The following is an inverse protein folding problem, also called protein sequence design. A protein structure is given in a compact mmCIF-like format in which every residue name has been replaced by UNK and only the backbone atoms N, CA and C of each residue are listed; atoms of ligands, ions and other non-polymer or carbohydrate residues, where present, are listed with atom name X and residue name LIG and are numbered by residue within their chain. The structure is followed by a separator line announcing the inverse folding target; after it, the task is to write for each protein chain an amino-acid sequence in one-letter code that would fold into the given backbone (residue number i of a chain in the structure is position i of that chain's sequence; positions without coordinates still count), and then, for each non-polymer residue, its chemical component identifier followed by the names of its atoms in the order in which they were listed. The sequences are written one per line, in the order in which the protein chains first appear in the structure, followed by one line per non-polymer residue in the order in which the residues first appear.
data_IF_947175348902
#
_entry.id   IF_947175348902
#
_cell.length_a   1.000
_cell.length_b   1.000
_cell.length_c   1.000
_cell.angle_alpha   90.00
_cell.angle_beta   90.00
_cell.angle_gamma   90.00
#
_symmetry.space_group_name_H-M   'P 1'
#
loop_
_entity.id
_entity.type
_entity.pdbx_description
1 polymer ?
#
# COMPACT_ATOMS: atom_id res chain seq x y z
N UNK A 1 -4.36 16.64 3.29
CA UNK A 1 -4.58 15.46 2.76
C UNK A 1 -3.63 14.60 3.66
N UNK A 2 -4.13 14.09 4.81
CA UNK A 2 -3.06 12.58 5.84
C UNK A 2 -1.78 12.18 4.45
N UNK A 3 -0.98 11.71 4.58
CA UNK A 3 0.31 10.77 4.15
C UNK A 3 -0.09 9.51 4.27
N UNK A 4 -0.13 8.90 3.46
CA UNK A 4 -0.73 7.33 3.72
C UNK A 4 0.43 6.31 3.73
N UNK A 5 1.02 5.56 4.36
CA UNK A 5 2.18 4.78 4.30
C UNK A 5 1.91 3.83 4.84
N UNK A 6 1.72 2.46 3.41
CA UNK A 6 1.34 1.17 3.92
C UNK A 6 2.77 0.21 4.04
N UNK A 7 2.80 -0.57 5.02
CA UNK A 7 3.47 -1.59 5.41
C UNK A 7 3.06 -2.99 4.49
N UNK A 8 3.51 -3.31 3.38
CA UNK A 8 3.01 -4.85 2.64
C UNK A 8 4.17 -5.97 3.06
N UNK A 9 3.35 -6.75 4.10
CA UNK A 9 4.42 -8.02 4.75
C UNK A 9 4.37 -8.94 4.14
N UNK A 10 3.62 -8.89 2.81
CA UNK A 10 3.67 -10.43 2.04
C UNK A 10 3.00 -11.42 2.77
N UNK A 11 3.96 -12.60 2.60
CA UNK A 11 4.09 -13.98 2.87
C UNK A 11 5.20 -13.79 4.08
N UNK A 12 5.39 -12.71 5.03
CA UNK A 12 6.89 -13.24 5.83
C UNK A 12 6.58 -13.12 7.06
N UNK A 13 5.45 -13.01 7.95
CA UNK A 13 5.07 -12.36 8.92
C UNK A 13 4.49 -14.01 9.63
N UNK A 14 4.15 -14.12 10.93
CA UNK A 14 3.58 -15.54 11.51
C UNK A 14 3.38 -14.68 12.54
N UNK A 15 1.90 -15.39 13.65
CA UNK A 15 1.51 -14.75 14.75
C UNK A 15 2.60 -14.32 15.80
N UNK A 16 3.67 -15.16 16.22
CA UNK A 16 5.02 -14.17 16.85
C UNK A 16 5.29 -13.30 16.75
N UNK A 17 5.38 -13.41 15.73
CA UNK A 17 6.47 -11.99 14.68
C UNK A 17 5.47 -11.31 14.53
N UNK A 18 4.30 -11.09 14.52
CA UNK A 18 3.29 -10.15 14.27
C UNK A 18 3.11 -9.85 16.14
N UNK A 19 3.18 -10.22 17.02
CA UNK A 19 2.86 -9.78 18.02
C UNK A 19 4.45 -8.74 18.78
N UNK A 20 5.44 -9.78 18.01
CA UNK A 20 7.01 -8.62 18.49
C UNK A 20 6.76 -7.80 17.68
N UNK A 21 6.47 -7.36 16.37
CA UNK A 21 6.62 -6.10 15.91
C UNK A 21 5.79 -5.06 16.17
N UNK A 22 4.50 -5.85 16.65
CA UNK A 22 3.86 -4.70 17.05
C UNK A 22 3.61 -4.08 18.46
N UNK A 23 4.71 -4.92 19.48
CA UNK A 23 5.50 -4.47 20.71
C UNK A 23 6.21 -3.95 20.48
N UNK A 24 7.14 -3.69 19.60
CA UNK A 24 8.53 -2.73 19.10
C UNK A 24 8.21 -1.46 18.89
N UNK A 25 6.68 -1.17 17.55
CA UNK A 25 5.94 -0.37 16.64
C UNK A 25 5.60 0.54 17.86
N UNK A 26 4.79 -0.33 18.56
CA UNK A 26 4.14 0.72 20.24
C UNK A 26 5.00 1.12 20.89
N UNK A 27 6.26 1.22 21.18
CA UNK A 27 7.37 2.12 21.67
C UNK A 27 7.51 3.18 20.94
N UNK A 28 8.00 2.92 20.05
CA UNK A 28 8.16 3.87 19.39
C UNK A 28 7.23 4.84 18.04
N UNK A 29 6.14 4.01 18.36
CA UNK A 29 4.47 4.77 17.35
C UNK A 29 4.47 6.70 17.64
N UNK A 30 4.95 7.23 19.28
CA UNK A 30 4.97 8.04 19.83
C UNK A 30 5.68 9.12 19.49
N UNK A 31 6.55 8.80 18.52
CA UNK A 31 7.21 9.82 17.44
C UNK A 31 6.57 10.11 16.63
N UNK A 32 5.51 9.85 15.81
CA UNK A 32 4.82 10.32 14.70
C UNK A 32 3.73 11.10 14.97
N UNK A 33 3.69 11.90 14.26
CA UNK A 33 2.36 12.77 14.44
C UNK A 33 0.81 12.16 13.50
N UNK A 34 0.51 11.32 14.18
CA UNK A 34 -0.71 10.45 13.88
C UNK A 34 -1.45 11.62 13.02
N UNK A 35 -1.58 13.01 13.24
CA UNK A 35 -2.51 13.95 12.71
C UNK A 35 -2.06 14.17 11.06
N UNK A 36 -0.71 13.80 10.30
CA UNK A 36 -0.04 14.13 9.58
C UNK A 36 -0.32 12.98 8.61
N UNK A 37 -0.34 11.93 9.21
CA UNK A 37 -0.01 11.01 8.60
C UNK A 37 -1.11 9.56 8.75
N UNK A 38 -1.67 8.46 8.08
CA UNK A 38 -2.50 6.93 8.15
C UNK A 38 -1.52 6.11 7.96
N UNK A 39 -0.83 5.39 8.86
CA UNK A 39 0.03 3.99 8.67
C UNK A 39 -1.27 2.78 8.70
N UNK A 40 -0.66 2.16 7.47
CA UNK A 40 -1.71 1.53 7.28
C UNK A 40 -0.74 -0.08 7.55
N UNK A 41 -1.32 -1.36 7.81
CA UNK A 41 -0.47 -2.64 7.70
C UNK A 41 -1.19 -3.96 6.91
N UNK A 42 -0.53 -4.36 5.96
CA UNK A 42 -1.27 -5.67 4.85
C UNK A 42 -0.47 -6.94 5.59
N UNK A 43 -1.15 -7.22 6.32
CA UNK A 43 -1.11 -8.81 6.83
C UNK A 43 -1.44 -9.84 5.67
N UNK A 44 -0.96 -11.33 5.64
CA UNK A 44 -1.39 -12.15 4.82
C UNK A 44 -3.08 -12.40 5.33
N UNK A 45 -3.67 -13.10 4.78
CA UNK A 45 -5.08 -13.14 4.98
C UNK A 45 -5.57 -13.90 6.82
N UNK A 46 -5.02 -14.98 7.04
CA UNK A 46 -4.93 -15.55 8.27
C UNK A 46 -4.45 -14.70 9.34
N UNK A 47 -3.51 -13.45 9.27
CA UNK A 47 -3.37 -12.55 10.55
C UNK A 47 -4.78 -11.65 10.15
N UNK A 48 -5.51 -10.88 9.44
CA UNK A 48 -6.35 -10.26 9.64
C UNK A 48 -6.92 -9.80 10.83
N UNK A 49 -7.54 -10.86 11.64
CA UNK A 49 -8.25 -10.56 12.78
C UNK A 49 -7.02 -10.27 13.87
N UNK A 50 -6.01 -11.17 13.73
CA UNK A 50 -4.76 -10.57 15.06
C UNK A 50 -4.91 -9.11 14.66
N UNK A 51 -3.91 -8.90 13.81
CA UNK A 51 -3.82 -7.70 13.20
C UNK A 51 -4.63 -6.81 13.91
N UNK A 52 -6.25 -6.64 13.65
CA UNK A 52 -7.12 -5.89 14.07
C UNK A 52 -7.29 -5.95 15.38
N UNK A 53 -7.18 -6.95 16.00
CA UNK A 53 -7.20 -6.83 17.76
C UNK A 53 -5.94 -5.89 18.29
N UNK A 54 -4.72 -5.98 17.53
CA UNK A 54 -3.54 -4.94 17.96
C UNK A 54 -3.11 -4.12 17.93
N UNK A 55 -4.09 -3.42 16.91
CA UNK A 55 -4.09 -1.96 16.42
C UNK A 55 -5.28 -1.05 16.84
N UNK A 56 -4.77 0.25 17.48
CA UNK A 56 -5.10 0.96 17.60
C UNK A 56 -5.42 2.91 17.14
N UNK A 57 -4.48 2.87 16.33
CA UNK A 57 -4.07 3.58 15.74
C UNK A 57 -3.25 3.65 14.20
N UNK A 58 -3.77 1.93 13.78
CA UNK A 58 -3.05 2.26 12.34
C UNK A 58 -4.28 1.18 11.75
N UNK A 59 -4.45 1.47 10.63
CA UNK A 59 -5.40 0.61 9.31
C UNK A 59 -4.92 -0.74 9.14
N UNK A 60 -5.84 -1.55 9.06
CA UNK A 60 -5.62 -2.50 8.63
C UNK A 60 -5.89 -2.70 7.00
N UNK A 61 -5.01 -3.56 6.06
CA UNK A 61 -5.19 -3.01 4.72
C UNK A 61 -4.97 -4.87 4.14
N UNK A 62 -6.17 -5.22 3.28
CA UNK A 62 -6.28 -6.40 2.32
C UNK A 62 -4.73 -6.87 1.70
N UNK A 63 -4.16 -7.75 1.45
CA UNK A 63 -3.39 -7.61 0.40
C UNK A 63 -3.43 -8.00 -0.76
N UNK A 64 -4.72 -8.33 -0.88
CA UNK A 64 -5.79 -8.77 -2.31
C UNK A 64 -7.20 -8.35 -2.09
N UNK A 65 -8.08 -8.28 -3.33
CA UNK A 65 -9.35 -8.89 -3.17
C UNK A 65 -9.83 -9.78 -4.18
N UNK A 66 -11.20 -10.91 -4.01
CA UNK A 66 -11.25 -11.27 -5.16
C UNK A 66 -12.56 -9.99 -5.91
N UNK A 67 -12.59 -10.43 -7.37
CA UNK A 67 -13.26 -10.29 -8.31
C UNK A 67 -14.90 -10.40 -8.35
N UNK A 68 -14.98 -11.03 -7.44
CA UNK A 68 -16.24 -11.76 -7.18
C UNK A 68 -16.88 -11.60 -6.17
N UNK A 69 -18.15 -11.46 -5.43
CA UNK A 69 -18.68 -10.79 -4.31
C UNK A 69 -18.82 -12.12 -3.15
N UNK A 70 -19.68 -13.11 -3.40
CA UNK A 70 -20.08 -14.08 -2.64
C UNK A 70 -20.28 -15.57 -3.72
N UNK A 71 -19.84 -16.47 -3.61
CA UNK A 71 -20.41 -17.67 -4.06
C UNK A 71 -19.49 -18.49 -3.75
N UNK A 72 -19.72 -19.62 -4.88
CA UNK A 72 -18.69 -21.05 -5.18
C UNK A 72 -17.68 -20.97 -5.72
N UNK A 73 -16.52 -19.79 -5.01
CA UNK A 73 -14.97 -18.96 -5.52
C UNK A 73 -14.28 -19.86 -4.05
N UNK A 74 -13.93 -21.12 -3.82
CA UNK A 74 -12.79 -21.52 -3.40
C UNK A 74 -11.60 -21.00 -3.18
N UNK A 75 -10.82 -20.61 -2.02
CA UNK A 75 -9.81 -20.03 -2.20
C UNK A 75 -9.40 -18.25 -2.13
N UNK A 76 -10.48 -17.85 -2.75
CA UNK A 76 -11.14 -16.39 -3.21
C UNK A 76 -11.55 -15.54 -1.39
N UNK A 77 -11.24 -13.90 -1.68
CA UNK A 77 -11.46 -13.17 -0.48
C UNK A 77 -12.26 -12.30 -0.87
N UNK A 78 -13.51 -12.32 -0.54
CA UNK A 78 -14.32 -11.35 -1.63
C UNK A 78 -14.46 -9.96 -0.75
N UNK A 79 -14.68 -9.05 -1.12
CA UNK A 79 -14.53 -7.21 -0.38
C UNK A 79 -15.57 -7.58 0.81
N UNK A 80 -16.85 -8.29 0.20
CA UNK A 80 -18.30 -8.57 1.44
C UNK A 80 -17.71 -9.18 2.93
N UNK A 81 -16.70 -10.06 2.88
CA UNK A 81 -15.86 -10.59 4.08
C UNK A 81 -15.15 -10.06 4.05
N UNK A 82 -14.55 -8.65 3.48
CA UNK A 82 -13.27 -7.93 4.19
C UNK A 82 -13.51 -7.28 5.17
N UNK A 83 -14.51 -6.03 4.62
CA UNK A 83 -15.31 -5.30 5.00
C UNK A 83 -15.42 -4.95 6.52
N UNK A 84 -15.35 -6.26 6.89
CA UNK A 84 -15.21 -5.94 8.70
C UNK A 84 -13.86 -5.67 9.22
N UNK A 85 -13.02 -5.85 8.78
CA UNK A 85 -11.52 -5.69 9.39
C UNK A 85 -10.90 -5.01 8.06
N UNK A 86 -10.79 -4.54 7.17
CA UNK A 86 -9.83 -3.75 6.39
C UNK A 86 -10.72 -2.74 6.09
N UNK A 87 -9.88 -1.51 6.06
CA UNK A 87 -10.20 -0.39 5.52
C UNK A 87 -9.68 0.41 4.57
N UNK A 88 -9.12 -0.73 3.72
CA UNK A 88 -8.19 -0.51 2.84
C UNK A 88 -7.89 -1.92 2.15
N UNK A 89 -7.57 -2.12 0.65
CA UNK A 89 -7.53 -3.32 -0.07
C UNK A 89 -6.26 -3.04 -1.28
N UNK A 90 -5.50 -3.59 -1.45
CA UNK A 90 -4.36 -4.01 -2.63
C UNK A 90 -4.98 -4.48 -3.22
N UNK A 91 -5.08 -3.92 -4.67
CA UNK A 91 -5.72 -4.64 -6.19
C UNK A 91 -4.40 -3.91 -7.13
N UNK A 92 -4.30 -5.48 -8.02
CA UNK A 92 -3.77 -5.48 -8.90
C UNK A 92 -2.16 -5.51 -8.64
N UNK A 93 -1.57 -5.66 -7.25
CA UNK A 93 0.04 -5.90 -7.11
C UNK A 93 0.90 -7.07 -8.23
N UNK A 94 1.63 -6.69 -7.91
CA UNK A 94 2.49 -6.96 -9.00
C UNK A 94 2.89 -8.90 -8.78
N UNK A 95 2.73 -9.27 -7.58
CA UNK A 95 2.70 -10.31 -7.38
C UNK A 95 1.88 -11.21 -7.22
N UNK A 96 0.71 -10.62 -7.74
CA UNK A 96 -0.67 -11.26 -7.80
C UNK A 96 -1.36 -11.69 -9.51
N UNK A 97 -0.24 -11.23 -10.07
CA UNK A 97 -0.50 -11.47 -12.15
C UNK A 97 -2.32 -10.97 -12.22
N UNK A 98 -2.90 -10.31 -11.20
CA UNK A 98 -4.22 -9.64 -11.76
C UNK A 98 -4.19 -8.97 -13.46
N UNK A 99 -4.63 -9.57 -13.87
CA UNK A 99 -4.85 -8.48 -15.63
C UNK A 99 -5.34 -7.16 -14.95
N UNK A 100 -5.33 -6.06 -15.69
CA UNK A 100 -5.75 -4.50 -15.13
C UNK A 100 -7.17 -4.34 -15.07
N UNK A 101 -7.90 -5.15 -16.32
CA UNK A 101 -9.30 -4.46 -15.97
C UNK A 101 -10.11 -6.03 -14.34
N UNK A 102 -9.61 -7.18 -14.82
CA UNK A 102 -9.77 -7.47 -13.02
C UNK A 102 -9.56 -6.51 -11.91
N UNK A 103 -8.58 -5.67 -12.19
CA UNK A 103 -7.41 -4.87 -10.67
C UNK A 103 -9.11 -3.77 -10.81
N UNK A 104 -9.24 -3.35 -11.73
CA UNK A 104 -10.63 -1.95 -12.03
C UNK A 104 -11.65 -2.86 -11.05
N UNK A 105 -12.14 -4.16 -11.92
CA UNK A 105 -13.27 -4.93 -10.80
C UNK A 105 -13.38 -4.79 -9.83
N UNK A 106 -11.78 -6.01 -8.95
CA UNK A 106 -11.83 -5.25 -7.52
C UNK A 106 -12.11 -4.61 -7.31
N UNK A 107 -11.33 -3.18 -7.42
CA UNK A 107 -11.24 -1.81 -7.06
C UNK A 107 -12.78 -1.27 -7.09
N UNK A 108 -13.49 -1.52 -7.39
CA UNK A 108 -14.66 -1.07 -7.78
C UNK A 108 -15.59 -2.22 -6.75
N UNK A 109 -15.28 -3.42 -6.56
CA UNK A 109 -15.89 -4.15 -5.69
C UNK A 109 -15.42 -3.78 -4.07
N UNK A 110 -14.53 -3.15 -3.82
CA UNK A 110 -14.05 -2.76 -2.72
C UNK A 110 -14.62 -1.21 -2.31
N UNK A 111 -14.79 -0.52 -3.19
CA UNK A 111 -15.97 0.69 -2.87
C UNK A 111 -17.32 0.43 -2.40
N UNK A 112 -17.86 -0.80 -3.06
CA UNK A 112 -19.45 -1.27 -2.83
C UNK A 112 -19.41 -1.50 -1.04
N UNK A 113 -18.79 -2.09 -0.60
CA UNK A 113 -18.48 -2.40 0.63
C UNK A 113 -17.83 -1.57 1.19
N UNK A 114 -17.32 0.03 1.06
CA UNK A 114 -17.13 1.31 1.79
C UNK A 114 -15.35 0.35 2.26
N UNK A 115 -15.07 -0.36 1.59
CA UNK A 115 -12.69 -0.73 1.32
C UNK A 115 -12.73 0.60 0.01
N UNK A 116 -11.51 0.93 0.88
CA UNK A 116 -10.95 2.41 -0.36
C UNK A 116 -9.36 1.01 -0.78
N UNK A 117 -9.86 1.50 -2.39
CA UNK A 117 -8.91 0.48 -3.01
C UNK A 117 -7.19 1.08 -3.44
N UNK A 118 -6.41 0.81 -2.82
CA UNK A 118 -4.69 0.78 -3.22
C UNK A 118 -5.01 0.19 -4.75
N UNK A 119 -4.80 0.85 -5.49
CA UNK A 119 -4.62 -0.02 -7.35
C UNK A 119 -3.44 0.08 -7.56
N UNK A 120 -2.91 -0.86 -7.93
CA UNK A 120 -1.38 -0.96 -8.37
C UNK A 120 -1.06 -0.91 -9.77
N UNK A 121 -0.37 -0.13 -9.85
CA UNK A 121 -0.01 -0.01 -11.40
C UNK A 121 1.45 0.08 -11.78
N UNK A 122 1.56 -0.56 -12.41
CA UNK A 122 3.30 -1.64 -12.58
C UNK A 122 3.88 -1.22 -13.86
N UNK A 123 2.92 -0.84 -14.99
CA UNK A 123 3.31 -0.41 -16.49
C UNK A 123 2.40 0.96 -16.93
N UNK A 124 3.10 1.91 -16.98
CA UNK A 124 2.28 3.40 -17.48
C UNK A 124 1.61 3.05 -18.73
N UNK A 125 2.60 2.27 -19.53
CA UNK A 125 2.27 1.99 -20.82
C UNK A 125 1.31 1.28 -21.54
N UNK A 126 0.55 0.44 -20.50
CA UNK A 126 -0.62 -0.31 -20.58
C UNK A 126 -1.87 0.20 -20.32
N UNK A 127 -1.84 1.40 -19.32
CA UNK A 127 -3.15 2.01 -18.89
C UNK A 127 -2.75 3.44 -19.93
N UNK A 128 -4.04 3.00 -20.49
CA UNK A 128 -4.06 4.10 -21.64
C UNK A 128 -5.41 5.33 -21.01
N UNK A 129 -6.25 4.57 -20.40
CA UNK A 129 -7.37 5.67 -19.55
C UNK A 129 -7.40 4.56 -18.46
N UNK A 130 -7.17 5.49 -17.33
CA UNK A 130 -8.33 5.12 -15.88
C UNK A 130 -9.90 5.11 -15.51
N UNK A 131 -10.83 3.91 -15.72
CA UNK A 131 -12.02 4.53 -15.36
C UNK A 131 -11.99 5.72 -14.09
N UNK A 132 -13.40 6.15 -14.58
CA UNK A 132 -14.05 6.92 -13.81
C UNK A 132 -14.00 6.83 -12.23
N UNK A 133 -14.31 5.66 -11.83
CA UNK A 133 -14.42 5.77 -10.71
C UNK A 133 -13.02 5.15 -9.93
N UNK A 134 -12.18 5.05 -10.78
CA UNK A 134 -10.53 4.95 -10.18
C UNK A 134 -10.26 6.47 -9.14
N UNK A 135 -10.98 7.69 -9.54
CA UNK A 135 -10.92 9.17 -8.41
C UNK A 135 -11.25 8.53 -6.91
N UNK A 136 -12.10 7.56 -6.99
CA UNK A 136 -12.02 7.37 -5.83
C UNK A 136 -11.48 6.55 -4.99
N UNK A 137 -10.46 5.64 -5.46
CA UNK A 137 -8.91 4.92 -5.34
C UNK A 137 -7.77 5.76 -5.08
N UNK A 138 -6.98 5.30 -3.95
CA UNK A 138 -5.29 5.70 -4.12
C UNK A 138 -4.71 4.82 -5.11
N UNK A 139 -4.03 5.25 -5.77
CA UNK A 139 -3.22 4.12 -6.86
C UNK A 139 -1.83 4.60 -6.01
N UNK A 140 -1.19 3.48 -6.33
CA UNK A 140 0.08 2.88 -6.30
C UNK A 140 0.95 2.84 -7.19
N UNK A 141 2.05 3.12 -7.65
CA UNK A 141 3.09 3.43 -8.72
C UNK A 141 3.91 2.39 -8.24
N UNK A 142 4.16 1.25 -8.91
CA UNK A 142 5.27 -0.32 -8.90
C UNK A 142 5.76 -0.35 -9.74
N UNK A 143 7.23 0.10 -10.56
CA UNK A 143 7.38 -0.96 -11.46
C UNK A 143 8.60 -1.47 -10.85
N UNK A 144 8.27 -2.25 -11.90
CA UNK A 144 8.86 -3.83 -11.33
C UNK A 144 10.47 -3.78 -11.38
N UNK A 145 10.70 -2.58 -12.03
CA UNK A 145 12.24 -2.50 -12.16
C UNK A 145 13.09 -1.73 -11.08
N UNK A 146 12.19 -1.29 -10.08
CA UNK A 146 12.37 -0.73 -9.01
C UNK A 146 12.20 -1.66 -7.54
N UNK A 147 11.73 -2.88 -8.13
CA UNK A 147 11.27 -3.62 -6.78
C UNK A 147 12.65 -4.88 -6.27
N UNK A 148 12.79 -4.64 -5.32
CA UNK A 148 13.54 -5.30 -4.74
C UNK A 148 13.15 -7.07 -4.47
N UNK A 149 14.19 -7.78 -5.34
CA UNK A 149 13.52 -9.60 -5.35
C UNK A 149 14.74 -9.91 -4.91
N UNK A 150 14.13 -11.32 -4.02
CA UNK A 150 14.93 -12.25 -3.12
C UNK A 150 15.33 -11.28 -1.82
N UNK A 151 15.39 -10.42 -1.15
CA UNK A 151 15.74 -9.68 -0.28
C UNK A 151 16.53 -8.81 -0.50
N UNK A 152 17.31 -8.90 -1.56
CA UNK A 152 18.36 -7.39 -2.41
C UNK A 152 17.80 -6.48 -2.67
N UNK A 153 18.25 -4.99 -2.18
CA UNK A 153 17.79 -3.62 -2.41
C UNK A 153 17.99 -3.54 -3.67
N UNK A 154 17.20 -3.13 -4.77
CA UNK A 154 17.42 -2.31 -5.64
C UNK A 154 17.64 -0.98 -5.43
N UNK A 155 18.73 0.02 -5.17
CA UNK A 155 18.75 1.33 -5.28
C UNK A 155 18.03 1.79 -6.44
N UNK A 156 17.34 2.79 -6.39
CA UNK A 156 16.30 3.72 -7.32
C UNK A 156 16.78 4.88 -7.42
N UNK A 157 16.87 5.35 -8.06
CA UNK A 157 17.23 7.22 -8.62
C UNK A 157 15.96 7.97 -7.75
N UNK A 158 16.24 9.06 -7.11
CA UNK A 158 14.88 9.78 -6.98
C UNK A 158 14.38 10.54 -7.96
N UNK A 159 15.49 11.04 -8.89
CA UNK A 159 14.74 11.60 -10.26
C UNK A 159 14.13 10.87 -11.53
N UNK A 160 14.60 9.45 -11.35
CA UNK A 160 13.54 8.34 -11.89
C UNK A 160 12.26 8.42 -11.16
N UNK A 161 12.17 8.22 -9.94
CA UNK A 161 10.86 8.49 -9.51
C UNK A 161 10.19 9.44 -9.69
N UNK A 162 10.54 10.26 -9.64
CA UNK A 162 10.03 11.69 -10.00
C UNK A 162 9.35 12.05 -11.07
N UNK A 163 10.19 11.63 -12.13
CA UNK A 163 10.07 11.48 -13.38
C UNK A 163 8.48 10.80 -13.64
N UNK A 164 8.42 9.20 -13.33
CA UNK A 164 7.68 8.50 -13.24
C UNK A 164 6.39 9.03 -12.48
N UNK A 165 6.70 10.05 -11.08
CA UNK A 165 5.26 10.44 -10.73
C UNK A 165 4.77 11.78 -11.39
N UNK A 166 5.59 13.06 -12.11
CA UNK A 166 5.34 13.83 -13.21
C UNK A 166 4.49 13.13 -14.27
N UNK A 167 5.05 12.04 -14.78
CA UNK A 167 4.51 11.54 -16.19
C UNK A 167 2.83 10.95 -15.88
N UNK A 168 2.62 9.96 -14.43
CA UNK A 168 1.73 9.73 -14.16
C UNK A 168 0.31 10.83 -14.21
N UNK A 169 0.55 12.38 -13.66
CA UNK A 169 -0.07 13.37 -13.11
C UNK A 169 -0.23 13.88 -14.64
N UNK A 170 1.07 14.31 -15.39
CA UNK A 170 0.65 14.67 -16.24
C UNK A 170 -0.49 14.30 -17.26
N UNK A 171 -0.38 12.70 -17.20
CA UNK A 171 -1.96 11.93 -18.14
C UNK A 171 -2.75 11.72 -17.42
N UNK A 172 -2.79 11.66 -16.19
CA UNK A 172 -3.86 11.24 -15.33
C UNK A 172 -4.61 12.10 -14.60
N UNK A 173 -4.06 13.43 -14.22
CA UNK A 173 -3.99 14.92 -13.33
C UNK A 173 -3.89 13.68 -11.76
N UNK A 174 -4.72 15.00 -11.42
CA UNK A 174 -4.53 14.33 -9.61
C UNK A 174 -5.99 13.93 -8.90
N UNK A 175 -6.69 14.05 -9.15
CA UNK A 175 -7.82 13.68 -8.55
C UNK A 175 -8.47 12.34 -8.48
N UNK A 176 -7.19 12.19 -7.65
CA UNK A 176 -7.36 10.64 -6.77
C UNK A 176 -7.28 10.82 -5.05
N UNK A 177 -7.60 9.68 -4.05
CA UNK A 177 -7.75 9.77 -2.93
C UNK A 177 -6.14 10.13 -2.67
N UNK A 178 -5.20 9.24 -3.27
CA UNK A 178 -3.89 9.42 -2.77
C UNK A 178 -2.79 8.68 -4.11
N UNK A 179 -1.54 9.29 -4.34
CA UNK A 179 -0.19 8.92 -4.78
C UNK A 179 0.81 8.22 -4.39
N UNK A 180 1.09 6.84 -4.01
CA UNK A 180 1.53 6.25 -3.65
C UNK A 180 2.45 5.57 -4.45
N UNK A 181 3.89 6.00 -3.60
CA UNK A 181 5.02 4.90 -4.62
C UNK A 181 5.45 3.44 -3.38
N UNK A 182 5.63 2.49 -4.59
CA UNK A 182 5.54 0.83 -4.09
C UNK A 182 6.86 0.71 -4.43
N UNK A 183 7.97 0.85 -4.75
CA UNK A 183 9.36 0.80 -5.20
C UNK A 183 10.01 0.22 -4.10
N UNK A 184 11.31 0.39 -4.45
CA UNK A 184 12.38 0.11 -3.49
C UNK A 184 12.52 1.13 -2.32
N UNK A 185 11.85 1.29 -1.43
CA UNK A 185 11.44 2.27 -0.31
C UNK A 185 12.26 1.71 0.86
N UNK A 186 13.23 2.68 1.36
CA UNK A 186 13.79 2.55 2.20
C UNK A 186 14.18 3.41 3.36
N UNK A 187 14.72 3.56 4.89
CA UNK A 187 15.03 5.42 5.72
C UNK A 187 16.50 6.24 5.00
N UNK A 188 16.81 5.31 4.38
CA UNK A 188 17.97 6.46 3.11
C UNK A 188 17.15 7.56 2.18
N UNK A 189 16.33 6.93 1.43
CA UNK A 189 15.56 7.79 0.59
C UNK A 189 14.01 8.03 0.88
N UNK A 190 13.40 7.51 2.26
CA UNK A 190 12.06 8.34 2.63
C UNK A 190 12.13 9.39 2.51
N UNK A 191 13.08 10.20 3.14
CA UNK A 191 12.64 11.96 3.19
C UNK A 191 12.79 12.89 1.50
N UNK A 192 13.66 12.33 0.47
CA UNK A 192 13.89 12.51 -0.46
C UNK A 192 12.61 12.21 -1.40
N UNK A 193 12.11 10.94 -1.40
CA UNK A 193 10.60 10.76 -1.92
C UNK A 193 9.89 11.36 -1.21
N UNK A 194 10.13 11.85 0.40
CA UNK A 194 8.63 12.35 0.57
C UNK A 194 8.27 14.14 -0.11
N UNK A 195 9.56 14.75 -0.30
CA UNK A 195 10.06 15.68 -1.16
C UNK A 195 9.19 15.83 -2.78
N UNK A 196 8.84 14.84 -3.08
CA UNK A 196 8.58 14.91 -4.54
C UNK A 196 6.73 15.01 -4.53
N UNK A 197 6.63 16.36 -5.70
CA UNK A 197 5.55 17.01 -5.75
C UNK A 197 4.51 15.68 -5.94
N UNK A 198 2.88 15.83 -5.70
CA UNK A 198 2.37 14.74 -5.92
C UNK A 198 2.53 13.59 -5.73
N UNK A 199 3.39 12.98 -4.86
CA UNK A 199 3.21 11.73 -3.85
C UNK A 199 2.94 12.41 -2.50
N UNK A 200 2.30 11.29 -2.19
CA UNK A 200 1.04 11.37 -1.28
C UNK A 200 1.67 10.52 -0.45
N UNK A 201 2.16 9.40 -0.38
CA UNK A 201 2.45 7.90 0.36
C UNK A 201 3.22 6.90 -0.46
N UNK A 202 3.53 6.07 0.51
CA UNK A 202 4.60 4.91 0.38
C UNK A 202 3.87 3.48 0.54
N UNK A 203 3.85 2.51 -0.37
CA UNK A 203 3.70 1.20 -0.24
C UNK A 203 4.91 0.47 0.01
N UNK A 204 5.81 0.13 1.20
CA UNK A 204 6.77 -0.14 1.85
C UNK A 204 6.74 -2.30 2.05
N UNK A 205 7.22 -2.74 1.31
CA UNK A 205 7.71 -3.85 1.03
C UNK A 205 8.79 -4.12 1.79
N UNK A 206 9.72 -4.89 2.07
CA UNK A 206 10.81 -5.80 2.95
C UNK A 206 11.10 -4.95 4.38
N UNK A 207 11.48 -3.45 3.80
CA UNK A 207 11.83 -2.45 4.74
C UNK A 207 10.65 -2.02 6.21
N UNK A 208 9.27 -2.42 5.27
CA UNK A 208 8.56 -2.67 6.44
C UNK A 208 8.68 -3.62 7.93
N UNK A 209 9.22 -4.94 7.11
CA UNK A 209 9.28 -5.86 8.42
C UNK A 209 10.13 -5.75 9.81
N UNK A 210 11.02 -4.39 9.64
CA UNK A 210 11.47 -4.01 10.57
C UNK A 210 10.73 -2.98 11.27
N UNK A 211 9.95 -2.58 12.38
CA UNK A 211 9.20 -1.97 13.17
C UNK A 211 9.59 -0.47 12.72
N UNK A 212 10.74 -0.99 13.82
CA UNK A 212 11.97 0.33 14.14
C UNK A 212 12.13 1.51 12.53
N UNK A 213 12.77 0.63 11.57
CA UNK A 213 12.84 0.80 9.96
C UNK A 213 11.89 1.94 9.81
N UNK A 214 10.52 1.49 9.86
CA UNK A 214 9.40 1.34 9.38
C UNK A 214 9.14 2.50 9.98
N UNK A 215 9.09 2.67 11.42
CA UNK A 215 9.20 4.07 12.20
C UNK A 215 9.60 5.14 11.11
N UNK A 216 10.87 4.73 11.23
CA UNK A 216 11.96 6.13 10.90
C UNK A 216 11.29 6.38 9.49
N UNK A 217 10.97 4.78 8.49
CA UNK A 217 10.45 5.37 7.29
C UNK A 217 9.45 6.74 7.66
N UNK A 218 8.45 6.18 8.14
CA UNK A 218 7.08 6.97 8.45
C UNK A 218 7.85 8.16 8.64
N UNK A 219 8.38 8.80 9.90
CA UNK A 219 8.79 9.94 9.81
C UNK A 219 9.75 10.88 8.94
N UNK A 220 10.28 10.35 8.33
CA UNK A 220 11.30 11.05 7.46
C UNK A 220 10.61 10.85 5.86
N UNK A 221 9.76 10.30 5.60
CA UNK A 221 8.55 10.64 4.66
C UNK A 221 7.90 11.80 4.90
N UNK A 222 7.09 11.83 5.81
CA UNK A 222 6.37 13.08 6.57
C UNK A 222 6.78 13.92 6.92
N UNK A 223 8.06 14.09 7.22
CA UNK A 223 9.32 15.33 8.05
C UNK A 223 8.16 15.52 9.20
N UNK A 224 8.05 14.73 10.24
CA UNK A 224 7.19 14.83 11.34
C UNK A 224 8.85 13.94 12.50
#
# INVERSE_FOLDING_TARGET
MKKLIVANWKMNMTSSTIDAWFQEFNKHVGRLDLSKVTVGVAPSYPHLVQVKSLVSNVEVVAQDVSSFLLGAYTSQVSAVQLKDFCRYALVGHSETQAALDGSFTKARNCMKESITPITCISDLATVSKLPAHMFNSVIALEDTTDISHAGVYNEVSIESVKLKVGSFIERFGTDFLGLLYGGSVNRQNAGELGKIVGLTGLLVGNASLDAVHFVDIISDFAQI
#
